data_IF_857658822416
#
_entry.id   IF_857658822416
#
_cell.length_a   1.000
_cell.length_b   1.000
_cell.length_c   1.000
_cell.angle_alpha   90.00
_cell.angle_beta   90.00
_cell.angle_gamma   90.00
#
_symmetry.space_group_name_H-M   'P 1'
#
loop_
_entity.id
_entity.type
_entity.pdbx_description
1 polymer ?
#
# COMPACT_ATOMS: atom_id res chain seq x y z
N UNK A 1 19.10 -63.95 0.09
CA UNK A 1 17.83 -63.93 -0.66
C UNK A 1 18.02 -62.60 -1.13
N UNK A 2 17.82 -62.35 -2.44
CA UNK A 2 17.26 -61.74 -3.69
C UNK A 2 16.13 -60.89 -3.56
N UNK A 3 15.63 -59.59 -4.18
CA UNK A 3 16.03 -59.58 -5.55
C UNK A 3 16.36 -58.06 -5.61
N UNK A 4 16.96 -57.53 -6.60
CA UNK A 4 16.94 -56.30 -7.04
C UNK A 4 16.10 -56.23 -8.40
N UNK A 5 15.63 -54.94 -8.31
CA UNK A 5 14.91 -54.29 -9.74
C UNK A 5 15.54 -53.20 -9.65
N UNK A 6 16.45 -52.51 -10.72
CA UNK A 6 16.00 -51.43 -11.24
C UNK A 6 15.41 -51.79 -13.08
N UNK A 7 14.38 -50.60 -12.99
CA UNK A 7 13.94 -50.43 -13.98
C UNK A 7 13.83 -48.89 -14.66
N UNK A 8 14.73 -48.64 -15.34
CA UNK A 8 15.02 -47.27 -15.93
C UNK A 8 14.03 -47.48 -17.60
N UNK A 9 14.68 -46.16 -18.28
CA UNK A 9 13.50 -46.09 -19.91
C UNK A 9 12.13 -45.94 -19.84
N UNK A 10 11.42 -44.57 -20.56
CA UNK A 10 11.71 -44.25 -21.94
C UNK A 10 11.12 -42.65 -22.10
N UNK A 11 11.98 -41.65 -22.46
CA UNK A 11 11.31 -40.66 -22.40
C UNK A 11 10.87 -40.37 -24.03
N UNK A 12 9.20 -39.52 -24.25
CA UNK A 12 8.74 -39.13 -24.98
C UNK A 12 8.73 -37.73 -25.01
N UNK A 13 9.06 -36.87 -26.02
CA UNK A 13 9.41 -36.04 -27.07
C UNK A 13 8.15 -35.03 -27.06
N UNK A 14 8.59 -34.01 -27.31
CA UNK A 14 7.92 -32.91 -27.87
C UNK A 14 6.84 -32.94 -28.67
N UNK A 15 5.75 -32.22 -28.50
CA UNK A 15 4.71 -31.69 -29.30
C UNK A 15 4.80 -30.61 -29.50
N UNK A 16 5.47 -31.01 -31.12
CA UNK A 16 5.14 -29.71 -31.98
C UNK A 16 3.80 -29.23 -32.22
N UNK A 17 3.41 -27.87 -32.69
CA UNK A 17 2.39 -28.10 -33.45
C UNK A 17 1.00 -27.40 -32.95
N UNK A 18 1.19 -26.24 -32.12
CA UNK A 18 -0.18 -25.39 -32.37
C UNK A 18 0.52 -24.64 -33.83
N UNK A 19 0.07 -24.83 -34.39
CA UNK A 19 0.30 -23.79 -36.03
C UNK A 19 -1.09 -22.86 -35.72
N UNK A 20 -0.20 -21.44 -36.10
CA UNK A 20 -1.67 -20.48 -36.60
C UNK A 20 -2.65 -19.44 -35.84
N UNK A 21 -1.70 -18.29 -35.10
CA UNK A 21 -2.35 -17.18 -34.96
C UNK A 21 -2.38 -16.56 -36.12
N UNK A 22 -3.43 -16.64 -37.25
CA UNK A 22 -3.59 -15.52 -38.28
C UNK A 22 -4.19 -14.44 -37.51
N UNK A 23 -3.90 -13.53 -37.86
CA UNK A 23 -4.49 -11.71 -37.20
C UNK A 23 -5.27 -12.11 -38.47
N UNK A 24 -5.97 -12.16 -38.82
CA UNK A 24 -6.62 -11.69 -40.26
C UNK A 24 -7.74 -10.19 -39.84
N UNK A 25 -6.96 -9.52 -40.67
CA UNK A 25 -7.50 -8.01 -41.03
C UNK A 25 -8.03 -8.03 -42.53
N UNK A 26 -9.45 -8.70 -41.55
CA UNK A 26 -10.86 -8.24 -42.38
C UNK A 26 -11.76 -7.58 -41.62
N UNK A 27 -12.59 -6.42 -42.07
CA UNK A 27 -13.52 -6.09 -41.68
C UNK A 27 -14.94 -6.79 -41.70
N UNK A 28 -15.83 -6.94 -41.04
CA UNK A 28 -17.19 -7.23 -40.97
C UNK A 28 -17.76 -6.78 -40.10
N UNK A 29 -18.67 -5.21 -39.81
CA UNK A 29 -19.74 -5.07 -38.91
C UNK A 29 -20.62 -6.36 -39.32
N UNK A 30 -21.06 -6.25 -37.98
CA UNK A 30 -22.52 -6.94 -37.43
C UNK A 30 -22.84 -8.44 -37.49
N UNK A 31 -22.73 -8.18 -35.77
CA UNK A 31 -24.24 -9.14 -35.45
C UNK A 31 -23.42 -10.43 -34.00
N UNK A 32 -24.06 -10.02 -33.08
CA UNK A 32 -24.65 -11.33 -32.44
C UNK A 32 -24.04 -12.27 -31.48
N UNK A 33 -23.53 -11.36 -30.22
CA UNK A 33 -22.59 -12.45 -29.13
C UNK A 33 -23.67 -11.87 -28.41
N UNK A 34 -23.94 -12.43 -27.71
CA UNK A 34 -25.04 -12.19 -26.05
C UNK A 34 -23.96 -11.94 -24.77
N UNK A 35 -23.65 -11.18 -24.62
CA UNK A 35 -22.62 -10.31 -23.76
C UNK A 35 -22.89 -9.59 -23.42
N UNK A 36 -23.63 -8.84 -22.44
CA UNK A 36 -24.45 -7.80 -21.84
C UNK A 36 -24.28 -6.13 -22.36
N UNK A 37 -24.44 -5.73 -23.32
CA UNK A 37 -24.52 -4.56 -23.74
C UNK A 37 -25.13 -4.16 -23.17
N UNK A 38 -24.80 -2.87 -21.74
CA UNK A 38 -25.80 -2.17 -21.30
C UNK A 38 -26.64 -1.23 -22.25
N UNK A 39 -28.02 -1.31 -21.96
CA UNK A 39 -28.47 0.02 -22.60
C UNK A 39 -27.99 1.41 -22.84
N UNK A 40 -27.27 2.18 -23.66
CA UNK A 40 -27.07 3.65 -23.07
C UNK A 40 -25.11 3.37 -23.68
N UNK A 41 -24.78 2.31 -23.19
CA UNK A 41 -23.53 2.42 -22.85
C UNK A 41 -22.50 2.95 -24.38
N UNK A 42 -21.57 3.65 -24.29
CA UNK A 42 -20.96 4.53 -25.07
C UNK A 42 -21.59 5.41 -26.36
N UNK A 43 -22.83 6.09 -25.39
CA UNK A 43 -22.78 7.76 -26.09
C UNK A 43 -22.85 8.52 -25.26
N UNK A 44 -21.26 8.36 -24.71
CA UNK A 44 -20.74 9.68 -24.09
C UNK A 44 -21.41 10.43 -22.58
N UNK A 45 -22.69 9.42 -22.22
CA UNK A 45 -23.26 10.37 -20.94
C UNK A 45 -23.64 9.31 -19.73
N UNK A 46 -22.96 9.66 -18.65
CA UNK A 46 -22.76 8.74 -17.55
C UNK A 46 -24.30 8.26 -16.62
N UNK A 47 -25.17 7.83 -17.26
CA UNK A 47 -26.50 7.35 -16.78
C UNK A 47 -26.77 6.55 -15.07
N UNK A 48 -27.43 6.56 -14.70
CA UNK A 48 -27.96 5.71 -13.19
C UNK A 48 -27.24 4.19 -12.91
N UNK A 49 -26.69 3.73 -13.77
CA UNK A 49 -26.45 2.21 -13.66
C UNK A 49 -24.84 2.18 -14.70
N UNK A 50 -24.15 3.28 -15.14
CA UNK A 50 -23.20 3.09 -15.66
C UNK A 50 -22.20 3.59 -14.85
N UNK A 51 -20.92 3.49 -14.78
CA UNK A 51 -20.17 3.45 -13.82
C UNK A 51 -19.08 4.41 -14.30
N UNK A 52 -19.13 4.32 -15.87
CA UNK A 52 -18.41 5.14 -17.04
C UNK A 52 -18.75 5.22 -18.19
N UNK A 53 -18.59 6.01 -19.07
CA UNK A 53 -19.16 5.76 -20.54
C UNK A 53 -18.23 6.88 -21.69
N UNK A 54 -17.13 6.43 -21.54
CA UNK A 54 -16.20 7.02 -22.85
C UNK A 54 -16.30 7.20 -24.10
N UNK A 55 -17.83 7.18 -24.76
CA UNK A 55 -18.30 7.49 -25.90
C UNK A 55 -17.94 6.03 -26.76
N UNK A 56 -17.90 5.03 -26.68
CA UNK A 56 -17.43 3.84 -27.49
C UNK A 56 -18.21 2.45 -26.28
N UNK A 57 -17.40 1.76 -26.71
CA UNK A 57 -17.90 0.09 -26.36
C UNK A 57 -16.86 -0.69 -26.30
N UNK A 58 -15.45 -0.22 -26.67
CA UNK A 58 -14.35 -1.22 -26.82
C UNK A 58 -13.69 -1.24 -25.59
N UNK A 59 -13.60 -2.54 -25.51
CA UNK A 59 -12.48 -2.94 -24.27
C UNK A 59 -11.35 -2.40 -24.03
N UNK A 60 -10.09 -2.44 -23.27
CA UNK A 60 -8.99 -1.77 -23.28
C UNK A 60 -8.40 -0.70 -23.19
N UNK A 61 -9.81 0.28 -23.09
CA UNK A 61 -9.46 1.73 -22.82
C UNK A 61 -10.03 2.27 -21.48
N UNK A 62 -10.35 1.57 -20.49
CA UNK A 62 -10.66 1.83 -19.15
C UNK A 62 -12.27 1.62 -18.78
N UNK A 63 -13.06 1.69 -19.81
CA UNK A 63 -14.58 1.60 -20.04
C UNK A 63 -15.37 0.75 -20.67
N UNK A 64 -15.91 -0.57 -20.05
CA UNK A 64 -16.01 -1.61 -20.55
C UNK A 64 -17.26 -1.67 -21.54
N UNK A 65 -17.27 -2.62 -22.54
CA UNK A 65 -18.63 -2.98 -23.00
C UNK A 65 -20.27 -2.64 -22.61
N UNK A 66 -20.07 -2.97 -21.05
CA UNK A 66 -20.98 -3.41 -20.09
C UNK A 66 -20.92 -1.95 -18.95
N UNK A 67 -19.75 -0.57 -19.60
CA UNK A 67 -19.78 0.65 -18.93
C UNK A 67 -19.09 0.25 -17.36
N UNK A 68 -18.74 -0.63 -17.38
CA UNK A 68 -18.10 -0.85 -16.21
C UNK A 68 -16.90 -0.37 -16.21
N UNK A 69 -15.89 0.08 -14.90
CA UNK A 69 -14.44 0.99 -15.02
C UNK A 69 -13.34 -0.32 -15.40
N UNK A 70 -12.86 -0.39 -16.03
CA UNK A 70 -11.67 -1.39 -16.14
C UNK A 70 -10.75 -1.73 -15.17
N UNK A 71 -10.28 -2.86 -14.93
CA UNK A 71 -9.66 -3.25 -13.95
C UNK A 71 -8.09 -2.50 -13.91
N UNK A 72 -7.56 -1.79 -13.03
CA UNK A 72 -6.21 -1.09 -13.39
C UNK A 72 -6.51 0.35 -14.11
N UNK A 73 -8.01 1.10 -14.26
CA UNK A 73 -8.04 2.01 -14.79
C UNK A 73 -8.82 3.02 -13.73
N UNK A 74 -8.70 4.12 -13.60
CA UNK A 74 -9.86 5.13 -13.75
C UNK A 74 -10.52 6.18 -14.63
N UNK A 75 -11.85 6.62 -14.07
CA UNK A 75 -12.48 7.42 -15.38
C UNK A 75 -12.97 8.48 -14.38
N UNK A 76 -13.21 9.89 -15.04
CA UNK A 76 -14.16 10.69 -14.41
C UNK A 76 -14.88 11.43 -15.86
N UNK A 77 -15.75 12.32 -15.50
CA UNK A 77 -16.73 13.30 -16.00
C UNK A 77 -17.56 12.61 -17.03
N UNK A 78 -18.41 13.15 -17.60
CA UNK A 78 -19.16 12.34 -18.91
C UNK A 78 -19.24 13.41 -19.96
N UNK A 79 -18.55 13.14 -20.89
CA UNK A 79 -17.97 11.70 -21.38
C UNK A 79 -16.71 11.36 -20.54
N UNK A 80 -16.87 10.13 -20.28
CA UNK A 80 -16.05 9.59 -18.97
C UNK A 80 -14.21 9.73 -19.69
N UNK A 81 -13.43 10.51 -19.32
CA UNK A 81 -11.81 10.32 -19.67
C UNK A 81 -11.54 9.16 -18.84
N UNK A 82 -10.82 7.88 -19.29
CA UNK A 82 -10.27 6.97 -18.77
C UNK A 82 -8.90 6.61 -18.70
N UNK A 83 -7.89 6.62 -17.76
CA UNK A 83 -7.03 6.36 -18.19
C UNK A 83 -6.35 5.54 -16.87
N UNK A 84 -4.96 4.29 -17.28
CA UNK A 84 -4.14 3.92 -16.58
C UNK A 84 -3.96 4.40 -14.99
N UNK A 85 -4.17 3.69 -14.29
CA UNK A 85 -3.33 3.91 -12.81
C UNK A 85 -2.03 3.62 -13.04
N UNK A 86 -1.43 4.72 -12.26
CA UNK A 86 -0.37 4.93 -12.56
C UNK A 86 0.80 4.96 -10.65
N UNK A 87 1.70 4.40 -10.81
CA UNK A 87 2.37 3.38 -9.50
C UNK A 87 3.45 4.22 -9.38
N UNK A 88 4.04 5.19 -8.44
CA UNK A 88 5.31 5.09 -8.19
C UNK A 88 6.01 4.62 -6.89
N UNK A 89 6.65 4.50 -6.55
CA UNK A 89 7.62 3.83 -5.72
C UNK A 89 8.94 4.60 -5.17
N UNK A 90 8.91 5.46 -4.43
CA UNK A 90 9.80 6.44 -3.70
C UNK A 90 10.68 6.07 -2.52
N UNK A 91 11.80 5.63 -1.79
CA UNK A 91 12.16 5.27 -1.26
C UNK A 91 13.85 6.32 -0.51
N UNK A 92 14.46 6.10 0.73
CA UNK A 92 15.29 6.25 0.76
C UNK A 92 15.85 5.05 1.91
N UNK A 93 17.53 4.73 2.10
CA UNK A 93 17.25 3.70 2.78
C UNK A 93 17.54 2.33 1.95
N UNK A 94 18.06 1.24 2.40
CA UNK A 94 18.64 0.57 3.82
C UNK A 94 19.39 1.44 3.97
N UNK A 95 20.22 1.59 5.54
CA UNK A 95 21.17 2.16 5.81
C UNK A 95 21.75 3.73 6.27
N UNK A 96 20.56 4.48 6.16
CA UNK A 96 20.13 6.15 6.91
C UNK A 96 20.79 5.74 8.19
N UNK A 97 20.57 4.91 9.09
CA UNK A 97 20.80 5.19 10.70
C UNK A 97 20.32 6.17 11.72
N UNK A 98 19.54 6.20 11.17
CA UNK A 98 19.32 8.37 11.60
C UNK A 98 18.71 7.91 12.90
N UNK A 99 19.27 8.39 13.67
CA UNK A 99 18.85 8.36 15.49
C UNK A 99 17.24 8.99 15.13
N UNK A 100 16.69 8.26 16.05
CA UNK A 100 15.15 8.79 16.61
C UNK A 100 15.33 9.68 18.10
N UNK A 101 14.89 10.83 17.79
CA UNK A 101 15.15 11.77 18.97
C UNK A 101 14.71 10.72 20.29
N UNK A 102 15.35 10.53 21.44
CA UNK A 102 15.58 10.27 22.75
C UNK A 102 15.36 11.16 23.95
N UNK A 103 14.87 12.23 23.78
CA UNK A 103 14.52 13.33 24.65
C UNK A 103 13.13 13.78 25.01
N UNK A 104 11.90 12.59 25.26
CA UNK A 104 11.04 12.85 25.97
C UNK A 104 10.26 14.31 25.18
N UNK A 105 10.45 14.82 24.06
CA UNK A 105 9.95 15.78 23.12
C UNK A 105 9.20 15.64 22.16
N UNK A 106 8.68 14.38 22.31
CA UNK A 106 7.26 14.11 21.71
C UNK A 106 6.15 14.45 22.16
N UNK A 107 5.59 15.84 21.21
CA UNK A 107 3.83 16.01 21.92
C UNK A 107 3.05 16.36 21.11
N UNK A 108 2.90 15.17 20.16
CA UNK A 108 1.47 15.37 18.90
C UNK A 108 2.02 15.98 17.90
N UNK A 109 3.20 16.51 17.72
CA UNK A 109 3.25 17.45 16.48
C UNK A 109 4.43 16.71 15.58
N UNK A 110 4.30 17.28 14.09
CA UNK A 110 5.01 16.67 13.21
C UNK A 110 6.61 17.11 13.62
N UNK A 111 6.70 18.29 14.07
CA UNK A 111 7.98 19.62 14.54
C UNK A 111 8.76 18.64 15.72
N UNK A 112 8.51 17.86 16.12
CA UNK A 112 8.87 16.68 17.09
C UNK A 112 8.92 15.57 17.16
N UNK A 113 9.32 15.11 15.56
CA UNK A 113 8.98 14.16 15.10
C UNK A 113 10.22 13.58 13.74
N UNK A 114 10.97 12.71 14.25
CA UNK A 114 12.35 12.46 12.87
C UNK A 114 11.43 12.35 11.62
N UNK A 115 11.36 12.85 10.29
CA UNK A 115 11.08 12.85 8.80
C UNK A 115 11.76 12.69 8.16
N UNK A 116 11.55 11.98 7.37
CA UNK A 116 12.02 11.61 6.07
C UNK A 116 11.43 12.26 4.57
N UNK A 117 12.05 13.28 3.95
CA UNK A 117 11.34 13.14 2.69
C UNK A 117 11.03 12.55 1.46
N UNK A 118 10.32 12.34 0.74
CA UNK A 118 10.18 11.14 -0.32
C UNK A 118 8.95 11.64 -1.41
N UNK A 119 10.60 12.89 -2.07
CA UNK A 119 9.81 13.49 -3.41
C UNK A 119 9.12 12.51 -4.24
N UNK A 120 7.61 12.65 -4.23
CA UNK A 120 7.13 12.02 -5.39
C UNK A 120 6.31 12.55 -6.76
N UNK A 121 7.39 12.32 -7.63
CA UNK A 121 6.49 12.83 -9.36
C UNK A 121 5.85 12.31 -10.27
N UNK A 122 4.46 12.26 -10.36
CA UNK A 122 3.52 11.46 -11.40
C UNK A 122 2.87 12.87 -11.82
N UNK A 123 2.36 12.45 -13.29
CA UNK A 123 1.61 12.82 -14.30
C UNK A 123 -0.04 12.77 -13.93
N UNK A 124 -0.09 12.41 -12.28
CA UNK A 124 -1.69 12.05 -11.99
C UNK A 124 -1.95 13.04 -11.07
N UNK A 125 -3.59 12.93 -11.18
CA UNK A 125 -3.77 13.93 -10.23
C UNK A 125 -4.82 13.92 -9.40
N UNK A 126 -4.49 12.66 -9.06
CA UNK A 126 -5.21 11.89 -7.45
C UNK A 126 -4.75 10.72 -7.02
N UNK A 127 -4.32 10.60 -6.05
CA UNK A 127 -4.00 9.26 -4.62
C UNK A 127 -5.47 8.55 -5.23
N UNK A 128 -4.90 7.46 -5.55
CA UNK A 128 -6.18 6.51 -5.22
C UNK A 128 -6.04 5.08 -4.04
N UNK A 129 -4.43 4.99 -4.08
CA UNK A 129 -3.95 4.00 -2.48
C UNK A 129 -2.33 4.47 -2.00
N UNK A 130 -2.37 4.29 -0.87
CA UNK A 130 -1.08 4.55 -0.30
C UNK A 130 -0.86 3.25 0.04
N UNK A 131 0.46 2.74 -0.02
CA UNK A 131 1.07 1.83 0.94
C UNK A 131 2.38 2.43 1.43
N UNK A 132 2.66 2.50 2.80
CA UNK A 132 4.12 3.08 3.48
C UNK A 132 5.03 1.84 4.05
N UNK A 133 6.15 2.06 4.35
CA UNK A 133 7.21 0.81 4.29
C UNK A 133 8.39 1.67 4.92
N UNK A 134 8.26 1.08 6.48
CA UNK A 134 9.71 1.43 7.58
C UNK A 134 10.52 0.24 7.63
N UNK A 135 12.07 0.52 8.26
CA UNK A 135 12.51 -0.50 8.18
C UNK A 135 13.35 0.21 9.49
N UNK A 136 13.34 0.34 10.56
CA UNK A 136 13.36 0.45 12.08
C UNK A 136 13.93 -0.75 12.79
N UNK A 137 15.44 0.13 13.62
CA UNK A 137 15.63 -0.71 14.96
C UNK A 137 14.87 -0.41 15.92
N UNK A 138 14.66 -0.38 16.86
CA UNK A 138 14.10 -0.14 18.24
C UNK A 138 13.56 -1.18 19.11
N UNK A 139 14.09 -0.70 20.29
CA UNK A 139 13.68 -1.82 21.54
C UNK A 139 12.64 -0.96 21.74
N UNK A 140 11.32 -1.96 22.59
CA UNK A 140 9.72 -1.34 23.09
C UNK A 140 8.98 -0.58 21.75
N UNK A 141 8.41 -1.75 21.23
CA UNK A 141 7.37 -0.71 19.98
C UNK A 141 6.30 0.06 20.44
N UNK A 142 5.97 0.02 21.81
CA UNK A 142 4.77 0.91 22.90
C UNK A 142 5.55 2.37 23.04
N UNK A 143 6.55 2.48 22.58
CA UNK A 143 6.77 4.27 22.59
C UNK A 143 6.82 4.85 21.30
N UNK A 144 6.96 4.00 20.20
CA UNK A 144 6.98 4.67 18.80
C UNK A 144 5.17 5.15 18.47
N UNK A 145 5.48 6.43 17.91
CA UNK A 145 4.42 6.55 16.64
C UNK A 145 5.34 6.99 15.41
N UNK A 146 4.10 6.69 14.43
CA UNK A 146 4.70 6.72 13.21
C UNK A 146 3.36 7.70 12.34
N UNK A 147 3.59 8.93 11.81
CA UNK A 147 2.85 9.49 10.96
C UNK A 147 3.71 9.72 9.36
N UNK A 148 2.60 9.75 8.36
CA UNK A 148 2.79 10.44 7.06
C UNK A 148 2.12 11.43 6.97
N UNK A 149 2.58 12.48 6.22
CA UNK A 149 2.21 13.47 5.50
C UNK A 149 2.39 13.49 3.84
N UNK A 150 1.10 14.08 3.98
CA UNK A 150 1.00 14.31 2.01
C UNK A 150 1.58 15.74 1.84
N UNK A 151 2.10 15.68 0.27
CA UNK A 151 2.26 17.03 -0.35
C UNK A 151 0.81 18.47 0.27
N UNK A 152 -0.08 17.83 0.74
CA UNK A 152 -1.21 18.99 0.64
C UNK A 152 -0.89 19.07 2.16
N UNK A 153 -0.52 18.32 3.03
CA UNK A 153 0.06 18.50 4.39
C UNK A 153 -1.36 17.93 5.38
N UNK A 154 -2.21 17.11 4.85
CA UNK A 154 -2.85 15.88 5.27
C UNK A 154 -1.86 15.18 6.24
N UNK A 155 -2.45 14.72 6.92
CA UNK A 155 -1.19 13.72 8.44
C UNK A 155 -2.44 12.75 8.29
N UNK A 156 -1.78 11.67 8.70
CA UNK A 156 -2.68 10.24 9.15
C UNK A 156 -1.30 9.17 9.69
N UNK A 157 -1.81 9.34 11.58
CA UNK A 157 -1.17 8.27 11.62
C UNK A 157 -0.97 6.90 11.95
N UNK A 158 -0.15 5.93 11.62
CA UNK A 158 -0.11 4.73 10.86
C UNK A 158 -0.01 4.09 12.26
N UNK A 159 1.34 4.13 12.93
CA UNK A 159 1.47 3.82 13.99
C UNK A 159 1.06 4.65 15.49
N UNK A 160 -0.19 4.52 16.36
CA UNK A 160 0.40 5.09 18.13
C UNK A 160 0.22 4.37 19.03
N UNK A 161 1.61 4.00 19.35
CA UNK A 161 1.88 2.90 20.85
C UNK A 161 1.15 2.03 20.96
N UNK A 162 1.79 0.39 20.20
CA UNK A 162 1.34 -0.51 20.06
C UNK A 162 1.21 -1.15 21.20
N UNK A 163 -0.28 -1.67 21.41
CA UNK A 163 -0.33 -2.43 22.77
C UNK A 163 -1.28 -1.55 23.35
N UNK A 164 -1.37 -0.61 23.08
CA UNK A 164 -2.31 0.55 24.40
C UNK A 164 -4.16 0.73 23.19
N UNK A 165 -4.84 0.89 23.85
CA UNK A 165 -6.04 0.80 23.31
C UNK A 165 -6.66 2.53 23.64
N UNK A 166 -6.75 2.75 21.98
CA UNK A 166 -6.84 4.20 21.96
C UNK A 166 -6.25 5.50 22.75
N UNK A 167 -4.70 5.65 22.60
CA UNK A 167 -3.18 6.15 23.39
C UNK A 167 -3.49 7.33 22.55
N UNK A 168 -3.37 8.42 23.60
CA UNK A 168 -3.11 9.63 23.16
C UNK A 168 -1.51 9.81 22.88
N UNK A 169 -1.47 10.07 21.37
CA UNK A 169 0.31 10.48 20.71
C UNK A 169 0.77 10.93 21.62
N UNK A 170 0.57 11.95 22.67
CA UNK A 170 1.66 12.60 22.53
C UNK A 170 1.54 12.74 24.53
N UNK A 171 1.35 11.49 24.90
CA UNK A 171 1.53 10.61 26.04
C UNK A 171 2.95 9.56 26.36
N UNK A 172 2.95 9.63 27.48
CA UNK A 172 4.23 8.56 27.61
C UNK A 172 4.14 7.23 28.70
N UNK A 173 2.45 6.64 28.17
CA UNK A 173 2.48 5.63 29.35
C UNK A 173 2.64 4.67 28.70
N UNK A 174 3.74 3.99 29.69
CA UNK A 174 4.78 2.71 29.07
C UNK A 174 3.61 1.11 29.26
N UNK A 175 2.50 1.37 28.61
CA UNK A 175 2.08 -0.04 29.10
C UNK A 175 1.45 -0.66 27.55
N UNK A 176 2.06 -0.18 26.66
CA UNK A 176 1.63 -1.38 25.40
C UNK A 176 2.77 -2.69 25.27
N UNK A 177 3.29 -2.71 23.99
CA UNK A 177 3.60 -4.09 23.78
C UNK A 177 5.45 -3.61 23.86
N UNK A 178 6.55 -4.73 24.75
CA UNK A 178 7.83 -4.36 24.90
C UNK A 178 7.98 -5.39 23.64
N UNK A 179 7.71 -5.70 22.54
CA UNK A 179 8.50 -6.17 21.45
C UNK A 179 9.36 -5.29 20.70
N UNK A 180 10.45 -6.23 19.93
CA UNK A 180 11.29 -5.07 19.51
C UNK A 180 10.78 -4.63 17.68
N UNK A 181 11.64 -3.81 17.21
CA UNK A 181 11.73 -3.94 15.74
C UNK A 181 13.09 -4.08 15.01
N UNK A 182 13.30 -4.88 13.84
CA UNK A 182 14.47 -4.90 13.71
C UNK A 182 14.64 -4.36 12.02
N UNK A 183 15.68 -3.74 11.57
CA UNK A 183 16.24 -3.08 10.41
C UNK A 183 15.86 -4.11 9.12
N UNK A 184 16.19 -5.29 9.64
CA UNK A 184 16.29 -6.71 8.33
C UNK A 184 14.64 -7.05 8.09
N UNK A 185 13.49 -6.92 9.02
CA UNK A 185 12.33 -7.26 9.08
C UNK A 185 11.35 -5.94 8.43
N UNK A 186 11.24 -5.17 7.85
CA UNK A 186 10.43 -4.19 8.17
C UNK A 186 9.34 -3.90 7.42
N UNK A 187 8.54 -2.83 8.28
CA UNK A 187 6.99 -3.10 8.47
C UNK A 187 6.11 -2.25 7.34
N UNK A 188 5.39 -2.74 6.64
CA UNK A 188 4.63 -2.08 5.68
C UNK A 188 3.51 -2.21 6.16
N UNK A 189 2.18 -0.80 5.95
CA UNK A 189 1.22 0.15 5.97
C UNK A 189 0.70 0.09 5.18
N UNK A 190 -0.77 -0.67 5.29
CA UNK A 190 -1.79 -0.79 4.10
C UNK A 190 -3.06 -0.49 4.53
N UNK A 191 -4.18 -0.04 3.99
CA UNK A 191 -5.39 -0.15 4.41
C UNK A 191 -5.87 -1.71 4.34
N UNK A 192 -5.65 -2.34 3.49
CA UNK A 192 -6.29 -3.40 3.33
C UNK A 192 -4.95 -5.09 3.91
N UNK A 193 -4.48 -4.54 5.01
CA UNK A 193 -3.84 -5.94 5.90
C UNK A 193 -5.03 -5.90 6.71
N UNK A 194 -4.72 -7.44 7.16
CA UNK A 194 -5.21 -8.13 7.97
C UNK A 194 -5.30 -7.85 9.30
N UNK A 195 -3.90 -7.56 9.82
CA UNK A 195 -3.64 -7.05 11.45
C UNK A 195 -3.67 -5.53 11.75
N UNK A 196 -4.06 -4.65 12.58
CA UNK A 196 -4.27 -3.50 12.73
C UNK A 196 -3.23 -3.21 13.28
N UNK A 197 -2.17 -2.22 13.09
CA UNK A 197 -0.94 -1.38 13.91
C UNK A 197 -1.27 -1.95 15.29
N UNK A 198 -1.71 -1.54 15.91
CA UNK A 198 -2.65 -1.79 17.41
C UNK A 198 -2.13 -3.17 18.02
N UNK A 199 -2.11 -3.72 17.51
CA UNK A 199 -2.18 -4.96 17.37
C UNK A 199 -1.03 -5.81 17.22
N UNK A 200 0.23 -4.95 16.95
CA UNK A 200 1.87 -5.16 15.99
C UNK A 200 2.16 -5.33 17.67
N UNK A 201 3.36 -6.55 17.36
CA UNK A 201 3.81 -7.55 18.47
C UNK A 201 3.00 -8.64 19.42
N UNK A 202 1.96 -8.24 19.40
CA UNK A 202 1.14 -9.71 20.55
C UNK A 202 1.04 -10.60 20.18
N UNK A 203 1.08 -11.00 21.19
CA UNK A 203 1.39 -12.89 21.14
C UNK A 203 3.63 -13.32 21.18
N UNK A 204 3.89 -11.99 20.87
CA UNK A 204 5.64 -12.60 20.89
C UNK A 204 5.99 -11.93 22.43
N UNK A 205 6.99 -12.48 22.75
CA UNK A 205 7.62 -12.02 24.10
C UNK A 205 8.95 -10.75 24.01
N UNK A 206 8.95 -9.73 24.49
CA UNK A 206 9.86 -8.35 24.95
C UNK A 206 11.64 -8.94 24.30
N UNK A 207 12.10 -10.28 23.88
CA UNK A 207 13.04 -10.60 23.18
C UNK A 207 13.12 -11.15 21.90
N UNK A 208 11.92 -11.21 21.35
CA UNK A 208 11.66 -11.10 20.12
C UNK A 208 11.36 -9.69 18.90
N UNK A 209 11.19 -10.16 17.94
CA UNK A 209 10.98 -9.00 17.22
C UNK A 209 10.07 -9.16 15.94
N UNK A 210 9.32 -8.47 15.76
CA UNK A 210 8.06 -8.20 15.32
C UNK A 210 8.26 -8.52 13.49
N UNK A 211 7.35 -9.57 12.68
CA UNK A 211 7.69 -9.44 11.39
C UNK A 211 8.88 -10.97 11.49
N UNK A 212 10.13 -10.82 12.30
CA UNK A 212 10.85 -11.73 12.16
C UNK A 212 10.35 -12.77 12.78
N UNK A 213 9.53 -12.81 13.94
CA UNK A 213 9.14 -14.22 14.98
C UNK A 213 8.15 -14.06 15.18
N UNK A 214 7.20 -13.36 14.44
CA UNK A 214 5.84 -13.62 14.55
C UNK A 214 5.02 -13.66 13.07
N UNK A 215 5.85 -13.56 11.96
CA UNK A 215 6.20 -13.85 10.55
C UNK A 215 4.71 -12.19 10.12
N UNK A 216 4.33 -11.26 10.55
CA UNK A 216 3.07 -10.44 10.72
C UNK A 216 4.41 -9.19 9.92
N UNK A 217 4.68 -8.76 8.53
CA UNK A 217 4.65 -7.93 8.28
C UNK A 217 4.46 -6.52 8.17
N UNK A 218 2.51 -6.66 7.73
CA UNK A 218 2.25 -5.80 6.90
C UNK A 218 0.83 -5.67 7.99
N UNK A 219 0.50 -4.09 8.27
CA UNK A 219 -0.78 -3.34 9.56
C UNK A 219 -1.40 -2.55 8.94
N UNK A 220 -2.58 -2.31 9.25
CA UNK A 220 -3.39 -1.34 9.03
C UNK A 220 -3.48 -0.36 10.06
N UNK A 221 -3.49 1.14 9.65
CA UNK A 221 -2.99 1.79 10.45
C UNK A 221 -3.97 2.03 11.55
N UNK A 222 -3.87 2.08 12.76
CA UNK A 222 -4.36 2.17 14.20
C UNK A 222 -3.70 3.82 14.59
N UNK A 223 -4.82 4.34 14.69
CA UNK A 223 -3.81 6.23 14.88
C UNK A 223 -4.31 6.37 16.49
N UNK A 224 -5.09 5.70 16.75
CA UNK A 224 -5.72 5.90 18.48
C UNK A 224 -5.99 7.07 18.01
N UNK A 225 -6.05 8.60 19.35
CA UNK A 225 -6.40 9.43 19.09
C UNK A 225 -5.15 10.50 18.34
N UNK A 226 -4.26 9.88 17.46
CA UNK A 226 -3.61 10.90 16.60
C UNK A 226 -4.72 11.56 15.79
N UNK A 227 -4.29 11.97 14.62
CA UNK A 227 -4.52 12.56 13.61
C UNK A 227 -5.10 11.24 12.38
N UNK A 228 -5.87 11.37 11.53
CA UNK A 228 -6.13 10.55 10.88
C UNK A 228 -7.05 9.53 10.81
N UNK A 229 -7.68 8.67 9.83
CA UNK A 229 -8.03 7.06 10.26
C UNK A 229 -7.65 6.43 9.47
N UNK A 230 -6.97 6.23 8.06
CA UNK A 230 -6.56 5.69 7.48
C UNK A 230 -5.71 6.29 6.12
N UNK A 231 -4.80 5.34 5.36
CA UNK A 231 -4.34 5.67 4.37
C UNK A 231 -5.28 6.18 2.77
N UNK A 232 -6.30 5.95 3.34
CA UNK A 232 -7.74 6.71 2.64
C UNK A 232 -7.91 7.99 2.65
N UNK A 233 -7.11 8.28 3.81
CA UNK A 233 -7.45 9.65 3.88
C UNK A 233 -6.81 11.20 2.92
N UNK A 234 -5.82 10.25 2.23
CA UNK A 234 -4.81 10.73 1.11
C UNK A 234 -6.31 10.61 -0.17
N UNK A 235 -6.86 9.97 -0.54
CA UNK A 235 -7.74 9.73 -1.57
C UNK A 235 -8.18 11.13 -2.33
N UNK A 236 -8.21 11.23 -3.52
CA UNK A 236 -8.45 12.43 -4.37
C UNK A 236 -7.23 13.63 -3.93
N UNK A 237 -6.75 13.71 -3.10
CA UNK A 237 -5.19 14.49 -3.64
C UNK A 237 -4.50 14.58 -4.23
N UNK A 238 -3.41 15.41 -4.02
CA UNK A 238 -2.46 15.43 -5.57
C UNK A 238 -1.39 14.64 -5.12
N UNK A 239 -0.89 13.49 -5.78
CA UNK A 239 -0.09 12.65 -5.70
C UNK A 239 1.27 13.22 -5.41
N UNK A 240 1.71 14.25 -6.26
CA UNK A 240 3.09 15.00 -6.54
C UNK A 240 3.16 15.74 -5.77
N UNK A 241 4.66 15.86 -5.18
CA UNK A 241 4.85 16.32 -3.98
C UNK A 241 5.58 15.73 -2.85
N UNK A 242 6.70 16.52 -2.06
CA UNK A 242 7.06 15.88 -0.86
C UNK A 242 6.06 15.15 -0.02
N UNK A 243 5.99 13.89 0.07
CA UNK A 243 5.45 12.57 1.18
C UNK A 243 6.61 13.30 2.57
N UNK A 244 6.43 12.86 3.76
CA UNK A 244 7.10 12.62 4.88
C UNK A 244 6.58 11.80 5.34
N UNK A 245 7.33 10.95 6.08
CA UNK A 245 7.47 9.67 6.49
C UNK A 245 8.15 9.93 8.12
N UNK A 246 7.71 10.49 9.13
CA UNK A 246 7.69 10.97 10.17
C UNK A 246 7.94 10.14 11.82
N UNK A 247 8.82 9.49 12.30
CA UNK A 247 8.54 8.62 13.21
C UNK A 247 9.59 9.52 14.65
N UNK A 248 8.67 9.05 15.82
CA UNK A 248 8.87 9.95 16.83
C UNK A 248 8.94 8.55 17.97
N UNK A 249 9.67 8.48 19.18
CA UNK A 249 9.64 7.59 20.31
C UNK A 249 9.31 8.64 21.55
N UNK A 250 8.26 8.05 22.57
CA UNK A 250 7.69 9.13 23.35
C UNK A 250 7.85 9.00 24.52
N UNK A 251 9.19 7.94 24.68
CA UNK A 251 10.29 7.44 25.98
C UNK A 251 11.60 7.96 25.67
N UNK A 252 12.03 8.36 27.09
CA UNK A 252 13.65 8.25 26.90
C UNK A 252 14.82 7.75 27.51
N UNK A 253 14.29 6.16 27.52
CA UNK A 253 15.12 5.55 27.52
C UNK A 253 15.69 4.51 26.67
N UNK A 254 14.95 4.17 25.63
CA UNK A 254 15.34 3.30 24.85
C UNK A 254 15.81 4.69 23.49
N UNK A 255 16.85 3.13 22.46
CA UNK A 255 17.57 4.16 21.66
C UNK A 255 17.15 3.21 20.28
N UNK A 256 16.71 4.25 18.80
CA UNK A 256 16.45 3.63 17.93
C UNK A 256 16.94 4.32 16.69
N UNK A 257 16.62 3.81 15.55
CA UNK A 257 17.20 4.12 13.88
C UNK A 257 16.08 4.20 12.69
N UNK A 258 15.80 4.94 12.40
CA UNK A 258 15.31 4.75 10.85
C UNK A 258 16.24 4.32 10.08
N UNK A 259 16.00 3.60 9.54
CA UNK A 259 16.88 3.01 8.36
C UNK A 259 16.64 2.82 7.09
N UNK A 260 15.01 2.80 6.71
CA UNK A 260 14.69 3.07 5.89
C UNK A 260 12.95 3.53 5.75
N UNK A 261 12.60 4.52 4.78
CA UNK A 261 11.88 4.63 4.50
C UNK A 261 11.02 4.69 2.70
N UNK A 262 9.83 4.11 2.30
CA UNK A 262 9.34 3.87 1.21
C UNK A 262 7.70 4.24 1.40
N UNK A 263 7.59 5.15 0.25
CA UNK A 263 6.08 5.08 0.08
C UNK A 263 5.47 5.31 -1.38
N UNK A 264 4.41 4.01 -1.41
CA UNK A 264 4.25 3.33 -2.65
C UNK A 264 2.78 4.68 -3.09
N UNK A 265 2.53 5.10 -3.92
CA UNK A 265 1.35 6.06 -4.51
C UNK A 265 1.12 5.21 -5.57
N UNK A 266 -0.07 4.90 -5.56
CA UNK A 266 -1.18 4.47 -6.97
C UNK A 266 -1.91 5.35 -7.43
N UNK A 267 -2.43 6.33 -8.20
CA UNK A 267 -2.69 7.59 -8.53
C UNK A 267 -3.30 7.56 -10.06
N UNK A 268 -4.08 8.93 -9.92
CA UNK A 268 -4.54 8.37 -11.66
C UNK A 268 -4.77 9.71 -12.14
#
# INVERSE_FOLDING_TARGET
MRAAALLAVAGCNALSGVNDFTFDTSGGDGGGGSGGAHAGCGDGRVELEEACDDGNVRSGDGCDAGCEIEEGFGCAGSPSVCGPYLTSRVGVGPGLAHALPDDQRYDGSIESMECMALPVTMVATRVVRVEVLVGLSHSWLSDLVIKVVSPEGTVTTLLSRAGIEEPDDGSSELDGDGSNLVVTHPITFRDDAASPAELMGVNIDNSKAVCRDDGICAYGPSPGKGPGKSLADFELESPSGDWLVCVADADDTETGTLDQARITVVAW
#
